data_IF_402760912956
#
_entry.id   IF_402760912956
#
_cell.length_a   1.000
_cell.length_b   1.000
_cell.length_c   1.000
_cell.angle_alpha   90.00
_cell.angle_beta   90.00
_cell.angle_gamma   90.00
#
_symmetry.space_group_name_H-M   'P 1'
#
loop_
_entity.id
_entity.type
_entity.pdbx_description
1 polymer ?
#
# COMPACT_ATOMS: atom_id res chain seq x y z
N UNK A 1 -10.07 5.32 14.29
CA UNK A 1 -11.46 4.30 13.81
C UNK A 1 -10.82 4.10 12.51
N UNK A 2 -10.64 3.11 11.93
CA UNK A 2 -10.38 2.59 10.26
C UNK A 2 -11.95 3.04 9.72
N UNK A 3 -12.51 4.02 9.35
CA UNK A 3 -13.46 3.48 8.75
C UNK A 3 -13.11 3.56 7.03
N UNK A 4 -13.57 1.93 6.44
CA UNK A 4 -13.46 1.59 5.07
C UNK A 4 -14.66 1.97 4.73
N UNK A 5 -14.21 2.73 3.70
CA UNK A 5 -16.01 3.30 2.94
C UNK A 5 -16.03 2.89 1.36
N UNK A 6 -15.03 1.43 1.08
CA UNK A 6 -15.27 0.83 -0.20
C UNK A 6 -16.38 0.59 -0.63
N UNK A 7 -17.62 0.67 -0.02
CA UNK A 7 -18.92 0.29 -0.43
C UNK A 7 -19.28 0.81 -1.32
N UNK A 8 -18.61 1.90 -1.58
CA UNK A 8 -19.12 3.22 -2.42
C UNK A 8 -18.72 3.24 -4.02
N UNK A 9 -17.70 2.18 -4.28
CA UNK A 9 -17.10 1.83 -5.84
C UNK A 9 -18.32 0.85 -6.10
N UNK A 10 -18.72 2.34 -6.86
CA UNK A 10 -19.92 1.62 -8.45
C UNK A 10 -18.71 1.15 -9.15
N UNK A 11 -19.35 -0.50 -9.75
CA UNK A 11 -19.11 -1.00 -10.99
C UNK A 11 -18.15 -2.05 -10.13
N UNK A 12 -17.79 -2.22 -9.39
CA UNK A 12 -17.15 -3.82 -8.84
C UNK A 12 -18.43 -4.75 -8.57
N UNK A 13 -18.08 -5.77 -8.14
CA UNK A 13 -18.71 -6.65 -7.30
C UNK A 13 -18.49 -6.83 -5.80
N UNK A 14 -19.68 -7.02 -5.26
CA UNK A 14 -19.90 -6.66 -4.01
C UNK A 14 -18.81 -7.10 -2.79
N UNK A 15 -18.85 -8.34 -3.44
CA UNK A 15 -18.03 -9.70 -2.83
C UNK A 15 -16.72 -9.16 -2.69
N UNK A 16 -16.10 -8.91 -4.28
CA UNK A 16 -14.48 -8.56 -4.17
C UNK A 16 -14.03 -7.03 -3.35
N UNK A 17 -15.14 -6.31 -2.75
CA UNK A 17 -15.38 -4.96 -2.47
C UNK A 17 -15.13 -5.12 -1.03
N UNK A 18 -15.80 -6.49 -0.81
CA UNK A 18 -15.62 -6.66 1.05
C UNK A 18 -14.75 -7.49 1.56
N UNK A 19 -14.35 -8.54 0.19
CA UNK A 19 -12.71 -9.07 0.42
C UNK A 19 -11.97 -7.99 0.81
N UNK A 20 -11.46 -6.88 -0.39
CA UNK A 20 -10.71 -5.99 -0.20
C UNK A 20 -10.73 -4.76 1.24
N UNK A 21 -11.84 -4.83 1.53
CA UNK A 21 -11.89 -4.17 2.75
C UNK A 21 -11.65 -4.78 3.58
N UNK A 22 -11.56 -6.32 4.20
CA UNK A 22 -11.18 -6.93 4.65
C UNK A 22 -9.50 -7.11 4.94
N UNK A 23 -9.00 -7.31 3.74
CA UNK A 23 -7.72 -7.16 3.48
C UNK A 23 -7.12 -5.97 3.99
N UNK A 24 -7.53 -4.88 3.42
CA UNK A 24 -7.20 -3.25 3.83
C UNK A 24 -7.17 -3.11 5.77
N UNK A 25 -7.89 -4.00 6.09
CA UNK A 25 -8.06 -3.70 7.60
C UNK A 25 -6.87 -4.27 7.92
N UNK A 26 -6.63 -5.63 7.65
CA UNK A 26 -5.64 -6.49 8.18
C UNK A 26 -4.38 -6.04 7.57
N UNK A 27 -3.97 -5.47 6.71
CA UNK A 27 -2.99 -4.70 6.00
C UNK A 27 -2.34 -3.12 7.67
N UNK A 28 -3.34 -2.65 7.60
CA UNK A 28 -3.65 -1.38 8.56
C UNK A 28 -3.12 -1.79 10.16
N UNK A 29 -4.02 -2.80 10.37
CA UNK A 29 -3.66 -3.74 12.03
C UNK A 29 -2.28 -4.08 12.42
N UNK A 30 -1.60 -4.62 10.90
CA UNK A 30 -0.05 -4.66 10.72
C UNK A 30 0.84 -3.50 10.56
N UNK A 31 0.20 -2.21 10.11
CA UNK A 31 0.94 -1.77 9.59
C UNK A 31 1.96 -1.51 8.74
N UNK A 32 1.40 -2.63 7.32
CA UNK A 32 2.08 -3.01 6.21
C UNK A 32 1.88 -2.03 5.72
N UNK A 33 3.22 -2.19 4.01
CA UNK A 33 3.07 -1.75 3.50
C UNK A 33 2.63 -2.76 2.11
N UNK A 34 2.16 -2.58 1.40
CA UNK A 34 1.47 -3.99 0.05
C UNK A 34 1.61 -3.37 -1.74
N UNK A 35 1.23 -4.36 -2.23
CA UNK A 35 1.45 -3.87 -3.98
C UNK A 35 0.73 -4.62 -4.31
N UNK A 36 -0.31 -3.86 -5.39
CA UNK A 36 -1.02 -4.38 -6.58
C UNK A 36 -1.03 -5.76 -6.88
N UNK A 37 0.52 -6.47 -7.09
CA UNK A 37 0.56 -8.05 -7.51
C UNK A 37 0.49 -8.82 -5.97
N UNK A 38 0.53 -8.02 -4.53
CA UNK A 38 -0.12 -8.91 -3.65
C UNK A 38 -1.37 -9.12 -3.26
N UNK A 39 -2.23 -7.51 -3.50
CA UNK A 39 -3.76 -7.74 -3.35
C UNK A 39 -4.70 -8.70 -4.84
N UNK A 40 -3.86 -8.72 -5.65
CA UNK A 40 -4.16 -9.43 -6.91
C UNK A 40 -3.59 -11.02 -5.99
N UNK A 41 -2.86 -11.26 -5.60
CA UNK A 41 -2.63 -12.77 -5.37
C UNK A 41 -3.92 -12.75 -4.21
N UNK A 42 -4.41 -12.09 -3.27
CA UNK A 42 -5.14 -12.48 -2.28
C UNK A 42 -6.35 -12.52 -2.28
N UNK A 43 -6.76 -11.33 -3.36
CA UNK A 43 -7.97 -11.71 -3.87
C UNK A 43 -8.44 -12.91 -5.34
N UNK A 44 -7.38 -13.33 -5.51
CA UNK A 44 -7.27 -14.14 -6.59
C UNK A 44 -7.73 -13.43 -8.19
N UNK A 45 -7.38 -12.27 -8.18
CA UNK A 45 -7.56 -10.90 -9.31
C UNK A 45 -6.26 -10.96 -10.39
N UNK A 46 -6.59 -10.48 -11.17
CA UNK A 46 -5.54 -10.26 -12.28
C UNK A 46 -4.94 -8.29 -11.21
N UNK A 47 -3.57 -8.77 -11.98
CA UNK A 47 -2.52 -7.36 -11.27
C UNK A 47 -3.17 -5.95 -11.51
N UNK A 48 -3.63 -6.16 -13.07
CA UNK A 48 -4.82 -4.67 -13.50
C UNK A 48 -5.78 -4.58 -12.75
N UNK A 49 -6.59 -5.30 -12.28
CA UNK A 49 -7.51 -5.12 -11.43
C UNK A 49 -7.50 -4.63 -10.35
N UNK A 50 -6.22 -5.67 -9.03
CA UNK A 50 -5.71 -5.11 -8.02
C UNK A 50 -5.66 -3.57 -8.47
N UNK A 51 -4.65 -2.91 -9.48
CA UNK A 51 -4.10 -1.53 -9.45
C UNK A 51 -5.29 -0.95 -9.83
N UNK A 52 -6.10 -1.56 -10.61
CA UNK A 52 -7.24 -0.23 -10.49
C UNK A 52 -8.18 0.11 -9.23
N UNK A 53 -8.56 -0.92 -8.59
CA UNK A 53 -9.43 -1.07 -6.86
C UNK A 53 -8.28 -0.30 -6.11
N UNK A 54 -7.40 -0.47 -5.96
CA UNK A 54 -6.00 0.32 -5.01
C UNK A 54 -6.28 1.24 -5.39
N UNK A 55 -6.05 2.36 -6.79
CA UNK A 55 -6.12 3.66 -7.02
C UNK A 55 -7.58 4.14 -6.94
N UNK A 56 -8.49 3.61 -7.07
CA UNK A 56 -10.10 4.27 -6.55
C UNK A 56 -10.08 4.17 -5.08
N UNK A 57 -9.58 2.92 -4.10
CA UNK A 57 -9.36 2.91 -2.78
C UNK A 57 -8.06 4.34 -2.58
N UNK A 58 -7.64 4.81 -3.16
CA UNK A 58 -6.67 5.59 -2.89
C UNK A 58 -7.60 7.64 -2.89
N UNK A 59 -8.43 7.09 -4.62
CA UNK A 59 -8.51 8.60 -4.56
C UNK A 59 -10.23 8.84 -3.68
N UNK A 60 -10.65 7.60 -2.85
CA UNK A 60 -11.68 7.39 -1.39
C UNK A 60 -10.70 7.55 -0.16
N UNK A 61 -9.50 8.04 -0.37
CA UNK A 61 -8.90 8.25 0.76
C UNK A 61 -8.98 6.79 1.53
N UNK A 62 -8.80 6.02 1.49
CA UNK A 62 -8.56 4.52 2.27
C UNK A 62 -7.36 4.36 2.45
N UNK A 63 -6.47 4.25 1.06
CA UNK A 63 -5.09 4.17 0.89
C UNK A 63 -4.44 5.12 0.16
N UNK A 64 -2.94 5.28 0.79
CA UNK A 64 -1.89 6.01 0.46
C UNK A 64 -1.08 5.12 -0.77
N UNK A 65 0.24 6.38 -1.61
CA UNK A 65 1.48 5.64 -1.92
C UNK A 65 2.47 6.40 -1.13
N UNK A 66 3.06 5.66 -1.04
CA UNK A 66 4.82 5.83 -0.24
C UNK A 66 5.80 5.20 -1.18
N UNK A 67 6.80 6.47 -1.22
CA UNK A 67 7.85 5.82 -2.28
C UNK A 67 8.71 4.98 -1.05
N UNK A 68 9.39 4.11 -2.06
CA UNK A 68 10.54 3.56 -0.80
C UNK A 68 11.73 2.93 -1.33
N UNK A 69 12.63 2.89 -0.40
CA UNK A 69 13.53 1.49 -0.87
C UNK A 69 13.61 0.30 -0.08
N UNK A 70 13.67 -0.79 -1.22
CA UNK A 70 13.49 -1.89 -0.50
C UNK A 70 15.17 -2.71 -0.51
N UNK A 71 16.12 -3.38 0.13
CA UNK A 71 17.08 -3.35 0.14
C UNK A 71 17.45 -5.04 -1.08
N UNK A 72 17.95 -4.98 -1.78
CA UNK A 72 17.72 -6.15 -3.04
C UNK A 72 18.42 -7.16 -2.18
N UNK A 73 18.70 -7.55 -1.39
CA UNK A 73 19.74 -8.53 -0.72
C UNK A 73 18.93 -8.71 0.55
N UNK A 74 19.03 -8.17 1.65
CA UNK A 74 17.17 -8.68 2.52
C UNK A 74 16.47 -8.44 2.80
N UNK A 75 15.93 -7.74 1.85
CA UNK A 75 14.56 -7.60 1.81
C UNK A 75 13.91 -6.34 2.43
N UNK A 76 14.99 -5.83 3.11
CA UNK A 76 14.02 -4.92 4.41
C UNK A 76 13.85 -3.46 3.19
N UNK A 77 12.65 -2.69 4.08
CA UNK A 77 11.74 -1.57 3.60
C UNK A 77 12.08 -0.25 3.92
N UNK A 78 12.36 0.54 3.25
CA UNK A 78 12.67 2.20 4.15
C UNK A 78 11.53 3.00 3.66
N UNK A 79 11.11 3.57 4.56
CA UNK A 79 10.51 4.59 4.13
C UNK A 79 10.84 5.87 3.91
N UNK A 80 10.70 6.38 2.54
CA UNK A 80 11.87 7.55 2.29
C UNK A 80 12.10 8.62 2.69
N UNK A 81 11.93 9.41 3.94
CA UNK A 81 11.94 10.08 4.08
C UNK A 81 13.60 11.19 4.24
N UNK A 82 14.69 10.49 3.97
CA UNK A 82 15.85 10.90 4.02
C UNK A 82 16.96 9.59 3.01
N UNK A 83 18.08 10.63 2.20
CA UNK A 83 18.87 9.47 1.99
C UNK A 83 19.24 8.22 2.69
N UNK A 84 19.43 7.06 1.99
CA UNK A 84 19.88 5.82 3.00
C UNK A 84 20.95 5.24 1.78
N UNK A 85 22.70 5.50 2.26
CA UNK A 85 23.58 4.60 1.46
C UNK A 85 24.18 3.24 1.39
N UNK A 86 23.71 2.69 2.51
CA UNK A 86 23.17 1.22 2.67
C UNK A 86 22.96 0.29 3.79
N UNK A 87 22.00 -0.31 3.71
CA UNK A 87 21.10 -1.40 4.19
C UNK A 87 21.71 -1.66 5.43
N UNK A 88 20.50 -0.89 6.90
CA UNK A 88 21.21 -0.89 8.39
C UNK A 88 21.21 -2.30 9.00
N UNK A 89 20.57 -3.28 8.57
CA UNK A 89 21.04 -5.05 8.30
C UNK A 89 21.96 -5.54 7.48
N UNK A 90 21.94 -5.38 6.37
CA UNK A 90 23.23 -6.51 5.91
C UNK A 90 24.06 -5.38 5.04
N UNK A 91 24.26 -3.96 4.92
CA UNK A 91 25.10 -3.45 4.50
C UNK A 91 25.51 -3.61 2.90
N UNK A 92 24.41 -3.51 2.33
CA UNK A 92 24.22 -3.84 1.04
C UNK A 92 23.95 -2.25 0.28
N UNK A 93 24.56 -1.63 -0.35
CA UNK A 93 23.88 -0.60 -0.86
C UNK A 93 23.22 -0.78 -2.38
N UNK A 94 22.85 -1.84 -2.80
CA UNK A 94 21.87 -2.01 -4.06
C UNK A 94 20.68 -1.91 -3.57
N UNK A 95 19.80 -1.07 -3.62
CA UNK A 95 18.39 -0.92 -3.57
C UNK A 95 17.12 -0.80 -4.91
N UNK A 96 16.17 -1.61 -4.25
CA UNK A 96 15.00 -1.15 -4.98
C UNK A 96 14.30 -0.52 -5.37
N UNK A 97 14.13 1.01 -5.72
CA UNK A 97 12.74 1.85 -5.54
C UNK A 97 11.57 1.53 -6.20
N UNK A 98 10.55 1.96 -5.71
CA UNK A 98 9.28 2.17 -5.91
C UNK A 98 8.09 2.69 -5.41
N UNK A 99 7.21 2.39 -5.83
CA UNK A 99 5.84 2.77 -4.90
C UNK A 99 4.73 1.86 -4.26
N UNK A 100 4.76 2.12 -2.75
CA UNK A 100 4.13 0.83 -2.39
C UNK A 100 2.67 1.49 -1.63
N UNK A 101 1.64 0.83 -1.63
CA UNK A 101 0.86 1.30 -0.90
C UNK A 101 0.32 0.91 0.62
N UNK A 102 0.12 1.79 1.28
CA UNK A 102 -0.46 2.01 2.70
C UNK A 102 -1.71 2.80 3.05
N UNK A 103 -1.88 1.80 4.71
CA UNK A 103 -2.98 2.40 5.07
C UNK A 103 -2.73 3.42 6.35
N UNK A 104 -1.72 4.02 6.28
CA UNK A 104 -1.10 4.84 6.92
C UNK A 104 -1.16 6.06 6.23
N UNK A 105 -2.56 6.59 6.29
CA UNK A 105 -2.77 7.83 5.97
C UNK A 105 -2.29 9.28 6.64
N UNK A 106 -1.24 8.95 7.46
CA UNK A 106 -0.77 10.24 8.22
C UNK A 106 -0.07 11.23 7.62
N UNK A 107 -0.77 11.63 6.56
CA UNK A 107 0.39 13.26 5.94
C UNK A 107 -0.45 14.08 5.38
N UNK A 108 -1.68 13.77 4.74
CA UNK A 108 -2.86 14.85 3.85
C UNK A 108 -3.28 15.68 5.11
N UNK A 109 -3.05 15.87 6.28
CA UNK A 109 -3.73 17.53 6.68
C UNK A 109 -2.80 18.08 7.23
N UNK A 110 -1.18 17.96 6.83
CA UNK A 110 -0.25 18.75 6.87
C UNK A 110 -0.14 20.22 6.02
N UNK A 111 -0.82 19.77 4.77
CA UNK A 111 -0.31 20.77 3.41
C UNK A 111 -2.00 21.03 3.43
N UNK A 112 -2.80 21.46 3.98
CA UNK A 112 -3.97 22.25 3.81
C UNK A 112 -4.20 23.57 4.81
N UNK A 113 -3.52 24.02 5.33
CA UNK A 113 -3.35 25.02 6.06
C UNK A 113 -2.53 25.79 5.58
#
# INVERSE_FOLDING_TARGET
MYFVNLRYLKNYDRELVKALDTLLVSFHSSSELFTPKRVGKNLNISIDLSYQLLLRARDLGVVDTIFVKKCSNCGRIYKLKKSIEACTICQNSNFKEGYYFTTDLHQKDAVRM
#
